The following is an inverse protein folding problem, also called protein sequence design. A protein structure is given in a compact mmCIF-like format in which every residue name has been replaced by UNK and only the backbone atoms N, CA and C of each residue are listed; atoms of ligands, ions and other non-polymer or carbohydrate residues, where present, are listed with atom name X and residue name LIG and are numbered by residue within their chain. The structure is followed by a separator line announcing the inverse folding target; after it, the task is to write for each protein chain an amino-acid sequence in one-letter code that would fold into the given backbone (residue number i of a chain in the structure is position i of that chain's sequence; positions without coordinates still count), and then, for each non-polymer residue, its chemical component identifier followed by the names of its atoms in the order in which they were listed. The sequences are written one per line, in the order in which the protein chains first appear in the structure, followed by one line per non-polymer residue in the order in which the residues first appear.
data_IF_752196980873
#
_entry.id   IF_752196980873
#
_cell.length_a   1.000
_cell.length_b   1.000
_cell.length_c   1.000
_cell.angle_alpha   90.00
_cell.angle_beta   90.00
_cell.angle_gamma   90.00
#
_symmetry.space_group_name_H-M   'P 1'
#
loop_
_entity.id
_entity.type
_entity.pdbx_description
1 polymer ?
#
# COMPACT_ATOMS: atom_id res chain seq x y z
N UNK A 1 -28.93 -1.81 -21.44
CA UNK A 1 -29.35 -1.49 -20.16
C UNK A 1 -29.53 -2.67 -18.87
N UNK A 2 -29.47 -1.65 -17.99
CA UNK A 2 -29.29 -2.67 -16.68
C UNK A 2 -30.87 -2.78 -15.86
N UNK A 3 -31.18 -3.77 -15.59
CA UNK A 3 -31.99 -3.22 -15.11
C UNK A 3 -32.40 -2.85 -13.90
N UNK A 4 -33.42 -2.20 -13.06
CA UNK A 4 -33.73 -2.10 -11.93
C UNK A 4 -32.59 -1.72 -11.24
N UNK A 5 -32.92 0.08 -10.81
CA UNK A 5 -32.31 0.34 -9.66
C UNK A 5 -31.21 0.29 -8.64
N UNK A 6 -30.10 -0.37 -9.62
CA UNK A 6 -28.54 -0.43 -9.30
C UNK A 6 -27.85 0.60 -9.55
N UNK A 7 -27.45 1.25 -8.27
CA UNK A 7 -25.88 2.55 -8.72
C UNK A 7 -25.26 1.97 -8.64
N UNK A 8 -23.93 1.98 -10.31
CA UNK A 8 -23.04 1.19 -9.69
C UNK A 8 -22.34 2.31 -9.56
N UNK A 9 -21.08 2.25 -8.62
CA UNK A 9 -20.27 2.66 -7.82
C UNK A 9 -19.17 2.80 -8.72
N UNK A 10 -18.59 3.58 -9.73
CA UNK A 10 -17.29 3.37 -9.84
C UNK A 10 -15.90 3.94 -8.95
N UNK A 11 -15.25 2.88 -8.93
CA UNK A 11 -14.17 3.66 -8.00
C UNK A 11 -12.95 4.11 -8.78
N UNK A 12 -12.56 5.05 -8.43
CA UNK A 12 -11.62 5.44 -8.67
C UNK A 12 -10.28 4.87 -8.22
N UNK A 13 -9.64 3.90 -8.96
CA UNK A 13 -8.51 3.22 -8.21
C UNK A 13 -7.34 3.81 -7.60
N UNK A 14 -7.29 4.95 -8.87
CA UNK A 14 -5.66 6.19 -8.71
C UNK A 14 -5.92 6.71 -7.50
N UNK A 15 -6.96 7.28 -7.20
CA UNK A 15 -7.73 8.35 -6.17
C UNK A 15 -7.45 7.66 -4.77
N UNK A 16 -7.99 6.64 -5.07
CA UNK A 16 -7.88 5.47 -3.51
C UNK A 16 -6.36 5.44 -2.85
N UNK A 17 -5.58 4.71 -3.83
CA UNK A 17 -4.36 4.20 -3.89
C UNK A 17 -3.72 6.00 -3.20
N UNK A 18 -3.56 7.56 -3.88
CA UNK A 18 -3.23 8.61 -3.37
C UNK A 18 -3.82 8.69 -2.30
N UNK A 19 -4.93 8.26 -1.83
CA UNK A 19 -5.36 9.17 -0.12
C UNK A 19 -4.82 8.16 0.37
N UNK A 20 -4.98 6.50 0.34
CA UNK A 20 -3.98 5.70 1.54
C UNK A 20 -2.71 6.09 1.11
N UNK A 21 -1.56 6.31 0.43
CA UNK A 21 -0.59 6.96 0.58
C UNK A 21 -0.23 7.88 1.16
N UNK A 22 -1.24 9.19 1.15
CA UNK A 22 -1.16 10.46 1.69
C UNK A 22 -1.08 10.29 3.53
N UNK A 23 -2.31 9.11 3.68
CA UNK A 23 -2.52 8.70 4.84
C UNK A 23 -1.54 8.01 5.90
N UNK A 24 -0.51 6.98 4.91
CA UNK A 24 0.25 6.30 5.51
C UNK A 24 1.80 7.32 5.69
N UNK A 25 1.40 8.32 4.87
CA UNK A 25 2.89 9.66 5.05
C UNK A 25 2.48 10.23 6.17
N UNK A 26 1.59 10.34 6.65
CA UNK A 26 1.47 11.27 7.74
C UNK A 26 1.27 10.73 8.98
N UNK A 27 1.01 9.59 9.02
CA UNK A 27 1.33 8.53 10.26
C UNK A 27 2.90 7.95 10.07
N UNK A 28 3.61 7.77 9.15
CA UNK A 28 4.75 7.37 9.68
C UNK A 28 5.41 8.75 10.11
N UNK A 29 5.13 10.72 9.55
CA UNK A 29 5.80 11.55 10.21
C UNK A 29 4.73 11.87 11.35
N UNK A 30 3.60 11.25 11.92
CA UNK A 30 3.13 10.95 13.29
C UNK A 30 4.32 10.44 14.42
N UNK A 31 4.49 9.10 13.89
CA UNK A 31 5.22 8.20 14.90
C UNK A 31 6.92 8.27 14.74
N UNK A 32 7.42 8.39 13.66
CA UNK A 32 8.93 8.41 13.22
C UNK A 32 9.49 9.70 12.73
N UNK A 33 8.65 10.62 12.74
CA UNK A 33 9.45 12.08 11.98
C UNK A 33 9.95 12.63 10.57
N UNK A 34 9.78 11.55 10.14
CA UNK A 34 10.34 11.44 8.97
C UNK A 34 9.19 11.22 8.00
N UNK A 35 9.68 11.50 6.97
CA UNK A 35 8.78 11.57 5.51
C UNK A 35 8.76 10.62 4.15
N UNK A 36 8.02 9.71 3.90
CA UNK A 36 8.50 9.11 2.72
C UNK A 36 8.47 9.38 1.60
N UNK A 37 9.06 9.49 0.38
CA UNK A 37 8.98 10.01 -0.47
C UNK A 37 7.84 9.84 -1.67
N UNK A 38 7.23 11.05 -1.89
CA UNK A 38 5.74 11.17 -2.31
C UNK A 38 5.77 10.12 -3.94
N UNK A 39 6.56 9.95 -4.82
CA UNK A 39 7.32 9.02 -5.67
C UNK A 39 6.93 7.73 -5.73
N UNK A 40 7.14 6.92 -4.11
CA UNK A 40 7.32 5.38 -3.95
C UNK A 40 6.12 5.00 -4.54
N UNK A 41 6.96 3.45 -4.95
CA UNK A 41 5.82 2.57 -5.74
C UNK A 41 5.33 2.00 -4.18
N UNK A 42 4.26 2.31 -4.65
CA UNK A 42 3.07 1.74 -3.40
C UNK A 42 1.99 0.31 -3.90
N UNK A 43 1.98 -0.62 -3.45
CA UNK A 43 0.62 -1.85 -3.51
C UNK A 43 -0.19 -1.44 -3.05
N UNK A 44 -1.34 -0.58 -3.19
CA UNK A 44 -2.80 -0.25 -2.48
C UNK A 44 -3.84 -1.66 -2.66
N UNK A 45 -4.70 -2.45 -1.54
CA UNK A 45 -5.66 -3.02 -1.37
C UNK A 45 -6.55 -2.71 -0.95
N UNK A 46 -7.60 -2.85 -1.17
CA UNK A 46 -9.15 -2.81 -0.46
C UNK A 46 -9.80 -3.99 -0.35
N UNK A 47 -10.35 -4.46 0.93
CA UNK A 47 -11.28 -5.29 0.86
C UNK A 47 -12.39 -4.10 1.68
N UNK A 48 -13.91 -4.49 1.01
CA UNK A 48 -14.94 -4.04 1.22
C UNK A 48 -15.87 -5.03 2.58
N UNK A 49 -16.58 -4.06 3.18
CA UNK A 49 -17.67 -4.15 4.30
C UNK A 49 -17.88 -5.80 3.73
N UNK A 50 -18.11 -7.10 5.00
CA UNK A 50 -18.43 -8.38 4.72
C UNK A 50 -17.78 -9.19 3.53
N UNK A 51 -16.72 -8.79 3.13
CA UNK A 51 -15.76 -9.78 2.40
C UNK A 51 -14.93 -10.14 2.92
N UNK A 52 -13.95 -11.14 3.11
CA UNK A 52 -13.66 -12.04 3.45
C UNK A 52 -12.19 -11.19 3.09
N UNK A 53 -11.37 -11.25 4.29
CA UNK A 53 -10.07 -10.28 4.61
C UNK A 53 -9.02 -10.96 3.59
N UNK A 54 -8.30 -10.39 2.80
CA UNK A 54 -6.47 -11.29 2.12
C UNK A 54 -6.40 -11.92 3.49
N UNK A 55 -5.59 -13.07 2.83
CA UNK A 55 -4.62 -13.93 3.84
C UNK A 55 -3.44 -13.63 4.26
N UNK A 56 -2.77 -12.96 2.92
CA UNK A 56 -1.40 -11.78 4.42
C UNK A 56 -2.12 -10.75 4.94
N UNK A 57 -3.63 -10.21 5.36
CA UNK A 57 -3.83 -9.46 6.44
C UNK A 57 -4.42 -10.36 7.60
N UNK A 58 -4.59 -11.17 7.38
CA UNK A 58 -4.71 -12.36 8.49
C UNK A 58 -3.56 -12.99 9.00
N UNK A 59 -2.50 -13.08 8.61
CA UNK A 59 -1.10 -13.53 8.95
C UNK A 59 -0.45 -12.44 9.17
N UNK A 60 -0.59 -11.11 8.43
CA UNK A 60 -0.23 -9.63 9.17
C UNK A 60 -0.79 -9.35 10.59
N UNK A 61 -2.32 -9.90 11.30
CA UNK A 61 -2.87 -9.75 12.28
C UNK A 61 -2.43 -11.02 13.38
N UNK A 62 -2.52 -11.85 13.15
CA UNK A 62 -2.18 -13.05 13.77
C UNK A 62 -0.39 -13.05 14.54
N UNK A 63 0.33 -11.61 14.12
CA UNK A 63 1.55 -11.56 14.54
C UNK A 63 1.49 -10.93 15.52
N UNK A 64 2.41 -11.48 16.80
CA UNK A 64 2.66 -11.41 17.79
C UNK A 64 2.57 -9.69 18.31
N UNK A 65 3.80 -8.95 17.72
CA UNK A 65 4.35 -8.11 18.27
C UNK A 65 3.37 -6.89 17.26
N UNK A 66 2.42 -6.94 17.06
CA UNK A 66 1.30 -5.97 16.16
C UNK A 66 0.15 -5.40 17.10
N UNK A 67 0.58 -4.43 17.63
CA UNK A 67 -0.42 -3.52 18.57
C UNK A 67 -1.01 -2.68 17.56
N UNK A 68 -2.49 -2.37 18.06
CA UNK A 68 -3.37 -1.56 17.38
C UNK A 68 -2.62 0.47 17.50
N UNK A 69 -2.81 1.33 16.95
CA UNK A 69 -2.60 2.41 17.14
C UNK A 69 -3.77 3.61 17.03
N UNK A 70 -4.45 3.68 16.72
CA UNK A 70 -5.65 4.25 16.14
C UNK A 70 -6.77 4.25 17.79
N UNK A 71 -6.91 5.44 17.78
CA UNK A 71 -7.81 6.27 19.17
C UNK A 71 -8.76 6.00 19.30
N UNK A 72 -9.29 5.76 18.21
CA UNK A 72 -10.92 5.49 17.73
C UNK A 72 -11.28 4.09 16.92
N UNK A 73 -11.07 2.82 17.60
CA UNK A 73 -10.76 1.82 16.36
C UNK A 73 -12.05 1.70 15.70
N UNK A 74 -13.16 1.93 16.43
CA UNK A 74 -14.52 1.54 15.71
C UNK A 74 -14.51 2.68 14.20
N UNK A 75 -13.64 3.69 14.45
CA UNK A 75 -13.40 4.75 12.91
C UNK A 75 -12.53 4.46 12.07
N UNK A 76 -11.07 4.49 12.90
CA UNK A 76 -10.19 4.29 12.35
C UNK A 76 -9.24 3.69 13.43
N UNK A 77 -8.52 2.14 12.99
CA UNK A 77 -7.61 1.51 13.70
C UNK A 77 -6.21 1.56 12.46
N UNK A 78 -5.64 1.25 13.22
CA UNK A 78 -4.20 0.98 12.40
C UNK A 78 -2.92 0.52 12.81
N UNK A 79 -2.46 -0.54 12.19
CA UNK A 79 -1.59 -1.25 12.11
C UNK A 79 -0.39 -0.85 11.42
N UNK A 80 1.48 -1.19 11.77
CA UNK A 80 2.11 -1.48 10.33
C UNK A 80 2.99 -1.89 11.21
N UNK A 81 4.26 -2.55 10.17
CA UNK A 81 5.23 -3.35 10.54
C UNK A 81 6.24 -3.32 9.35
N UNK A 82 7.82 -2.96 9.47
CA UNK A 82 8.53 -3.23 8.67
C UNK A 82 9.37 -4.19 8.91
N UNK A 83 9.19 -5.01 7.78
CA UNK A 83 9.95 -6.66 7.96
C UNK A 83 11.23 -6.28 7.28
N UNK A 84 12.45 -6.11 8.14
CA UNK A 84 13.46 -6.02 7.80
C UNK A 84 14.11 -7.57 7.48
N UNK A 85 14.47 -7.61 5.66
CA UNK A 85 14.61 -9.19 5.26
C UNK A 85 14.98 -8.65 3.83
N UNK A 86 15.55 -9.97 3.63
CA UNK A 86 15.90 -9.40 1.49
C UNK A 86 14.66 -8.87 0.88
N UNK A 87 14.12 -8.48 0.89
CA UNK A 87 13.23 -7.35 0.68
C UNK A 87 12.60 -5.97 1.29
N UNK A 88 12.66 -6.32 2.34
CA UNK A 88 12.91 -4.86 3.49
C UNK A 88 11.47 -4.08 3.20
N UNK A 89 10.38 -4.86 3.27
CA UNK A 89 9.25 -4.26 3.32
C UNK A 89 8.33 -3.49 4.39
N UNK A 90 7.77 -2.21 4.00
CA UNK A 90 7.09 -2.03 4.84
C UNK A 90 5.33 -2.19 4.68
N UNK A 91 4.62 -3.11 5.64
CA UNK A 91 3.35 -2.88 5.56
C UNK A 91 2.81 -2.27 6.46
N UNK A 92 1.26 -1.69 5.47
CA UNK A 92 0.44 -0.97 6.62
C UNK A 92 -0.71 -1.63 6.28
N UNK A 93 -2.04 -1.44 7.54
CA UNK A 93 -2.71 -2.32 7.27
C UNK A 93 -4.08 -1.20 8.28
N UNK A 94 -5.18 -0.58 7.51
CA UNK A 94 -6.00 0.12 8.05
C UNK A 94 -7.50 -0.49 8.07
N UNK A 95 -8.46 -0.04 9.16
CA UNK A 95 -9.35 -0.55 9.31
C UNK A 95 -10.32 1.23 9.16
N UNK A 96 -11.29 1.18 8.14
CA UNK A 96 -11.77 2.53 8.09
C UNK A 96 -13.67 2.11 8.11
N UNK A 97 -14.06 2.80 9.36
CA UNK A 97 -15.63 2.85 9.60
C UNK A 97 -15.95 1.41 9.91
N UNK A 98 -17.20 0.96 9.27
CA UNK A 98 -17.60 -0.60 9.12
C UNK A 98 -17.00 -1.41 8.58
N UNK A 99 -15.46 -1.63 9.14
CA UNK A 99 -14.84 -2.80 8.59
C UNK A 99 -14.19 -2.61 7.11
N UNK A 100 -13.81 -1.32 6.78
CA UNK A 100 -13.41 -1.18 5.21
C UNK A 100 -11.85 -1.47 5.81
N UNK A 101 -11.36 -2.55 4.78
CA UNK A 101 -9.61 -2.92 5.33
C UNK A 101 -9.02 -2.11 4.02
N UNK A 102 -8.16 -1.42 4.51
CA UNK A 102 -6.97 -0.87 3.57
C UNK A 102 -5.54 -1.42 3.74
N UNK A 103 -4.73 -2.25 2.75
CA UNK A 103 -3.24 -2.70 2.95
C UNK A 103 -2.67 -2.24 2.38
N UNK A 104 -1.20 -1.29 2.61
CA UNK A 104 -0.55 -0.96 1.81
C UNK A 104 1.17 -1.26 1.72
N UNK A 105 1.10 -1.57 1.09
CA UNK A 105 2.73 -2.67 0.84
C UNK A 105 3.92 -2.01 0.26
N UNK A 106 4.77 -1.38 0.29
CA UNK A 106 5.84 -0.93 -0.42
C UNK A 106 7.60 -1.17 0.20
N UNK A 107 8.15 -1.28 -0.50
CA UNK A 107 9.82 -1.66 -0.12
C UNK A 107 10.28 -0.30 0.41
N UNK A 108 11.32 -0.40 1.27
CA UNK A 108 11.90 0.80 1.89
C UNK A 108 12.51 1.55 1.02
N UNK A 109 12.42 2.77 1.38
CA UNK A 109 13.13 4.29 -0.04
C UNK A 109 14.51 3.78 0.24
N UNK A 110 15.14 3.03 0.97
CA UNK A 110 16.94 2.75 0.82
C UNK A 110 16.72 1.30 0.01
N UNK A 111 15.75 0.85 -0.47
CA UNK A 111 15.66 -0.65 -1.12
C UNK A 111 16.55 -0.24 -2.55
N UNK A 112 17.16 -0.95 -2.96
CA UNK A 112 18.16 -0.90 -4.07
C UNK A 112 18.19 -2.37 -5.31
N UNK A 113 17.01 -3.31 -5.34
CA UNK A 113 16.44 -3.89 -5.85
C UNK A 113 16.18 -3.53 -6.99
N UNK A 114 16.25 -4.58 -8.20
CA UNK A 114 15.56 -4.28 -9.70
C UNK A 114 14.10 -3.52 -9.75
N UNK A 115 13.38 -4.00 -8.86
CA UNK A 115 12.02 -3.36 -9.17
C UNK A 115 11.98 -2.17 -8.67
N UNK A 116 12.52 -1.45 -7.25
CA UNK A 116 12.60 -0.50 -7.30
C UNK A 116 13.76 0.92 -7.95
N UNK A 117 14.54 0.17 -8.78
CA UNK A 117 16.08 0.58 -9.72
C UNK A 117 15.81 0.01 -10.76
N UNK A 118 14.50 0.04 -11.83
CA UNK A 118 14.88 -1.13 -13.00
C UNK A 118 16.01 -0.23 -13.68
N UNK A 119 16.93 -0.67 -14.53
CA UNK A 119 17.72 -0.54 -15.23
C UNK A 119 17.37 0.87 -16.53
N UNK A 120 17.94 1.25 -16.02
CA UNK A 120 17.70 2.66 -17.07
C UNK A 120 17.33 2.15 -18.49
N UNK A 121 16.10 2.56 -18.86
CA UNK A 121 15.52 1.97 -20.72
C UNK A 121 15.90 2.96 -21.71
N UNK A 122 17.43 3.21 -21.26
CA UNK A 122 18.36 4.35 -22.24
C UNK A 122 19.50 2.98 -23.68
N UNK A 123 19.23 2.10 -23.29
CA UNK A 123 20.19 1.75 -24.50
C UNK A 123 19.39 1.62 -26.01
N UNK A 124 20.01 2.89 -26.79
CA UNK A 124 19.51 3.70 -27.62
C UNK A 124 20.07 2.14 -28.56
N UNK A 125 18.98 1.76 -29.73
CA UNK A 125 18.93 1.71 -31.06
C UNK A 125 20.57 2.11 -31.66
N UNK A 126 21.49 2.04 -31.62
CA UNK A 126 22.68 2.56 -32.60
C UNK A 126 22.53 1.52 -33.50
N UNK A 127 22.11 1.50 -34.65
CA UNK A 127 23.00 0.99 -35.86
C UNK A 127 24.12 1.30 -35.87
N UNK A 128 24.74 0.32 -36.67
CA UNK A 128 26.24 0.13 -37.25
C UNK A 128 26.96 -1.48 -36.67
N UNK A 129 27.43 -2.09 -37.50
CA UNK A 129 27.85 -2.17 -38.93
C UNK A 129 27.85 -4.13 -39.23
N UNK A 130 27.48 -4.41 -39.85
CA UNK A 130 27.74 -4.19 -41.93
C UNK A 130 29.34 -5.11 -41.36
N UNK A 131 29.67 -6.48 -41.70
CA UNK A 131 30.66 -7.11 -41.67
C UNK A 131 30.26 -8.42 -42.09
#
# INVERSE_FOLDING_TARGET
MLAGNKVVKRFDGSRIQRVAWKVVRGLNFHHNKTVFPEALRTLVSLTPPGEEPPDHFKMFMGLSDNEPHGVYPGIFDYRFQNFTGEQNIHYWAFLLWDCIIITVLFHDPACECSDCHPPDSSETVTKADLG
#
